data_IF_768046488224
#
_entry.id   IF_768046488224
#
_cell.length_a   1.000
_cell.length_b   1.000
_cell.length_c   1.000
_cell.angle_alpha   90.00
_cell.angle_beta   90.00
_cell.angle_gamma   90.00
#
_symmetry.space_group_name_H-M   'P 1'
#
loop_
_entity.id
_entity.type
_entity.pdbx_description
1 polymer ?
#
# COMPACT_ATOMS: atom_id res chain seq x y z
N UNK A 1 -15.09 2.78 -3.18
CA UNK A 1 -15.66 1.55 -1.82
C UNK A 1 -15.08 1.19 -0.51
N UNK A 2 -15.66 0.34 0.02
CA UNK A 2 -14.87 0.12 1.24
C UNK A 2 -14.57 -1.54 1.96
N UNK A 3 -13.81 -1.76 2.23
CA UNK A 3 -13.41 -3.03 2.98
C UNK A 3 -13.09 -3.48 4.08
N UNK A 4 -12.80 -4.55 4.87
CA UNK A 4 -12.79 -5.18 5.97
C UNK A 4 -11.51 -5.59 6.02
N UNK A 5 -10.48 -4.98 7.41
CA UNK A 5 -9.13 -5.51 7.32
C UNK A 5 -9.45 -7.15 7.91
N UNK A 6 -8.26 -7.81 7.82
CA UNK A 6 -8.42 -8.99 8.04
C UNK A 6 -7.44 -9.05 9.53
N UNK A 7 -7.02 -8.17 9.84
CA UNK A 7 -6.27 -8.69 10.75
C UNK A 7 -6.79 -7.90 11.99
N UNK A 8 -7.86 -6.78 12.09
CA UNK A 8 -8.50 -6.13 13.05
C UNK A 8 -9.60 -5.96 13.08
N UNK A 9 -10.63 -5.95 11.73
CA UNK A 9 -11.73 -5.77 11.64
C UNK A 9 -12.01 -4.48 10.74
N UNK A 10 -11.50 -3.58 11.26
CA UNK A 10 -11.84 -2.09 11.04
C UNK A 10 -12.06 -1.96 9.62
N UNK A 11 -12.76 -0.94 9.00
CA UNK A 11 -13.01 -0.63 7.35
C UNK A 11 -12.58 0.10 7.24
N UNK A 12 -11.72 -0.10 6.22
CA UNK A 12 -10.85 0.52 5.22
C UNK A 12 -11.84 1.16 4.48
N UNK A 13 -11.79 2.49 3.99
CA UNK A 13 -12.54 3.12 2.74
C UNK A 13 -11.49 3.86 1.49
N UNK A 14 -11.95 2.99 0.65
CA UNK A 14 -11.20 3.22 -0.57
C UNK A 14 -12.26 3.99 -1.65
N UNK A 15 -11.24 5.10 -2.06
CA UNK A 15 -11.94 6.17 -2.91
C UNK A 15 -11.91 5.43 -4.40
N UNK A 16 -13.00 6.17 -5.48
CA UNK A 16 -12.54 6.35 -6.75
C UNK A 16 -11.47 5.70 -7.24
N UNK A 17 -10.06 5.92 -7.22
CA UNK A 17 -8.78 5.79 -7.38
C UNK A 17 -8.74 4.04 -7.37
N UNK A 18 -9.60 3.38 -6.38
CA UNK A 18 -8.89 2.15 -6.12
C UNK A 18 -10.01 1.28 -7.29
N UNK A 19 -11.00 1.83 -8.06
CA UNK A 19 -11.93 1.00 -8.44
C UNK A 19 -11.62 -0.40 -9.95
N UNK A 20 -10.40 0.05 -10.11
CA UNK A 20 -9.29 -1.02 -10.87
C UNK A 20 -8.09 -1.03 -10.25
N UNK A 21 -7.77 -1.39 -8.74
CA UNK A 21 -6.61 -1.49 -8.68
C UNK A 21 -6.02 -2.98 -8.05
N UNK A 22 -4.96 -2.53 -8.20
CA UNK A 22 -4.32 -4.39 -7.84
C UNK A 22 -3.02 -3.95 -6.88
N UNK A 23 -2.99 -4.38 -5.75
CA UNK A 23 -1.93 -4.09 -4.81
C UNK A 23 -2.25 -3.69 -3.36
N UNK A 24 -0.75 -3.75 -3.00
CA UNK A 24 -1.34 -3.26 -1.21
C UNK A 24 -1.91 -2.04 -0.60
N UNK A 25 -2.54 -2.37 0.20
CA UNK A 25 -3.08 -1.39 0.94
C UNK A 25 -2.99 -1.53 2.25
N UNK A 26 -2.42 -0.15 3.20
CA UNK A 26 -1.96 -0.29 4.46
C UNK A 26 -3.23 0.14 5.44
N UNK A 27 -3.93 -0.94 6.51
CA UNK A 27 -4.86 -0.47 7.32
C UNK A 27 -3.73 0.22 8.57
N UNK A 28 -4.78 1.56 9.03
CA UNK A 28 -4.73 2.06 10.58
C UNK A 28 -4.09 0.99 11.51
N UNK A 29 -4.23 -0.16 11.64
CA UNK A 29 -3.60 -0.94 12.75
C UNK A 29 -2.26 -1.68 12.13
N UNK A 30 -1.39 -0.88 10.95
CA UNK A 30 -0.33 -1.16 10.69
C UNK A 30 -0.32 -2.53 9.69
N UNK A 31 -1.47 -3.35 9.19
CA UNK A 31 -1.47 -4.47 8.81
C UNK A 31 -1.37 -4.31 7.26
N UNK A 32 -0.64 -5.04 6.15
CA UNK A 32 -0.53 -4.91 4.81
C UNK A 32 -1.92 -5.78 3.70
N UNK A 33 -2.68 -4.98 2.90
CA UNK A 33 -3.62 -6.18 2.89
C UNK A 33 -3.36 -5.83 1.07
N UNK A 34 -2.63 -6.79 0.31
CA UNK A 34 -2.67 -7.08 -1.18
C UNK A 34 -4.97 -7.31 -1.19
N UNK A 35 -4.78 -6.11 -2.21
CA UNK A 35 -6.32 -6.18 -3.27
C UNK A 35 -6.16 -6.42 -4.26
N UNK A 36 -7.24 -6.52 -5.24
CA UNK A 36 -7.72 -6.36 -6.49
C UNK A 36 -9.20 -6.41 -6.34
N UNK A 37 -9.06 -4.95 -7.36
CA UNK A 37 -10.68 -4.36 -7.36
C UNK A 37 -10.30 -4.23 -8.90
N UNK A 38 -11.87 -4.83 -9.54
CA UNK A 38 -12.32 -4.36 -10.99
C UNK A 38 -13.94 -4.01 -11.17
N UNK A 39 -14.22 -2.87 -11.72
CA UNK A 39 -15.48 -2.34 -11.73
C UNK A 39 -15.84 -1.85 -10.13
N UNK A 40 -14.88 -1.13 -9.06
CA UNK A 40 -15.76 -1.06 -7.71
C UNK A 40 -15.84 -2.07 -6.99
N UNK A 41 -15.72 -3.14 -7.65
CA UNK A 41 -15.89 -4.16 -6.82
C UNK A 41 -14.49 -5.18 -6.03
N UNK A 42 -14.47 -5.66 -4.88
CA UNK A 42 -13.08 -6.63 -4.43
C UNK A 42 -13.44 -7.91 -4.80
N UNK A 43 -12.11 -7.62 -5.77
CA UNK A 43 -12.09 -9.36 -6.59
C UNK A 43 -10.94 -10.28 -6.02
N UNK A 44 -10.75 -9.90 -5.20
CA UNK A 44 -9.39 -10.57 -4.02
C UNK A 44 -9.16 -9.34 -2.34
N UNK A 45 -9.04 -10.24 -1.56
CA UNK A 45 -8.04 -9.81 -0.40
C UNK A 45 -7.39 -10.87 0.35
N UNK A 46 -6.14 -10.16 0.58
CA UNK A 46 -5.10 -11.34 1.19
C UNK A 46 -4.75 -10.56 1.97
N UNK A 47 -4.25 -11.12 3.36
CA UNK A 47 -3.19 -10.02 4.70
C UNK A 47 -1.69 -10.82 3.55
N UNK A 48 -1.17 -9.39 4.16
CA UNK A 48 0.35 -9.93 3.36
C UNK A 48 1.13 -9.66 4.77
N UNK A 49 2.43 -9.99 4.61
CA UNK A 49 3.82 -9.61 5.80
C UNK A 49 4.61 -8.03 4.84
N UNK A 50 4.73 -6.84 5.79
CA UNK A 50 5.40 -6.11 5.29
C UNK A 50 6.31 -6.10 4.72
N UNK A 51 6.81 -6.45 3.68
CA UNK A 51 8.45 -6.39 2.90
C UNK A 51 9.31 -5.20 3.34
N UNK A 52 9.91 -5.60 3.99
CA UNK A 52 10.94 -4.69 4.30
C UNK A 52 11.24 -4.12 2.97
N UNK A 53 11.10 -2.56 2.87
CA UNK A 53 11.44 -1.87 1.96
C UNK A 53 12.98 -2.00 1.91
N UNK A 54 13.34 -2.02 0.60
CA UNK A 54 15.12 -1.97 0.51
C UNK A 54 15.48 -0.14 1.33
N UNK A 55 16.42 -0.21 1.42
CA UNK A 55 16.55 1.13 2.65
C UNK A 55 17.02 1.91 0.89
N UNK A 56 16.43 3.19 0.96
CA UNK A 56 16.94 4.07 -0.51
C UNK A 56 18.52 4.13 -0.23
N UNK A 57 18.74 3.98 -1.13
CA UNK A 57 20.37 3.67 -1.62
C UNK A 57 20.51 5.51 -1.77
N UNK A 58 21.12 5.73 -0.41
CA UNK A 58 21.72 6.83 -0.08
C UNK A 58 22.73 7.56 -0.89
N UNK A 59 22.22 8.12 -2.29
CA UNK A 59 23.29 8.72 -3.80
C UNK A 59 24.10 9.94 -2.83
N UNK A 60 25.15 9.16 -2.09
CA UNK A 60 25.99 10.76 -1.70
C UNK A 60 26.47 11.72 -2.71
N UNK A 61 26.01 12.56 -2.35
CA UNK A 61 26.09 13.98 -3.39
C UNK A 61 27.79 14.22 -3.24
N UNK A 62 28.29 13.85 -4.06
CA UNK A 62 30.00 14.18 -3.69
C UNK A 62 29.72 15.88 -4.47
N UNK A 63 29.27 16.43 -3.76
CA UNK A 63 29.56 18.51 -4.42
C UNK A 63 30.92 18.37 -5.45
N UNK A 64 30.71 19.44 -5.74
CA UNK A 64 32.10 20.51 -6.37
C UNK A 64 31.74 21.62 -6.44
N UNK A 65 32.75 22.50 -4.84
CA UNK A 65 32.85 23.44 -5.23
C UNK A 65 33.79 24.46 -6.34
N UNK A 66 34.32 25.83 -6.05
CA UNK A 66 34.87 26.33 -7.01
C UNK A 66 34.56 26.48 -8.11
N UNK A 67 34.71 27.72 -8.67
CA UNK A 67 35.60 29.50 -7.94
C UNK A 67 34.74 30.69 -8.67
#
# INVERSE_FOLDING_TARGET
>A
MRINCLACGHKVTLDDAYDNFEGPVKCLCGAMLEIRTEDAMLKGIMLVEPRPRPAPESKRMEGAAAT
#
